data_IF_809593491758
#
_entry.id   IF_809593491758
#
_cell.length_a   1.000
_cell.length_b   1.000
_cell.length_c   1.000
_cell.angle_alpha   90.00
_cell.angle_beta   90.00
_cell.angle_gamma   90.00
#
_symmetry.space_group_name_H-M   'P 1'
#
loop_
_entity.id
_entity.type
_entity.pdbx_description
1 polymer ?
#
# COMPACT_ATOMS: atom_id res chain seq x y z
N UNK A 1 -10.22 -10.70 23.61
CA UNK A 1 -9.15 -10.58 24.37
C UNK A 1 -7.72 -11.38 23.97
N UNK A 2 -7.92 -12.69 22.94
CA UNK A 2 -6.97 -13.27 22.60
C UNK A 2 -6.56 -12.59 20.94
N UNK A 3 -7.38 -11.91 20.56
CA UNK A 3 -7.17 -11.84 19.42
C UNK A 3 -6.16 -10.37 19.17
N UNK A 4 -6.65 -9.66 20.31
CA UNK A 4 -5.86 -8.34 20.81
C UNK A 4 -4.35 -8.54 21.35
N UNK A 5 -4.43 -9.59 22.18
CA UNK A 5 -3.10 -9.92 22.49
C UNK A 5 -2.12 -10.44 21.57
N UNK A 6 -2.61 -11.36 20.60
CA UNK A 6 -1.96 -11.41 19.40
C UNK A 6 -1.43 -10.16 18.68
N UNK A 7 -2.18 -9.41 18.38
CA UNK A 7 -2.23 -7.85 17.78
C UNK A 7 -1.29 -7.16 18.29
N UNK A 8 -1.28 -7.07 19.53
CA UNK A 8 -0.22 -6.32 20.02
C UNK A 8 1.37 -6.67 20.32
N UNK A 9 1.43 -8.38 20.44
CA UNK A 9 2.46 -8.94 20.15
C UNK A 9 2.64 -8.81 19.19
N UNK A 10 2.37 -9.20 17.78
CA UNK A 10 3.15 -8.51 16.60
C UNK A 10 3.27 -7.31 16.27
N UNK A 11 2.35 -6.58 17.06
CA UNK A 11 3.12 -4.48 16.39
C UNK A 11 4.01 -5.08 17.49
N UNK A 12 4.23 -5.41 18.67
CA UNK A 12 5.98 -5.46 19.82
C UNK A 12 6.84 -6.28 18.97
N UNK A 13 6.59 -7.15 18.18
CA UNK A 13 7.72 -7.76 17.37
C UNK A 13 8.07 -7.18 16.10
N UNK A 14 7.22 -6.22 15.44
CA UNK A 14 7.60 -5.65 14.47
C UNK A 14 8.20 -4.09 14.52
N UNK A 15 7.88 -3.79 16.00
CA UNK A 15 8.73 -3.02 16.84
C UNK A 15 10.25 -3.23 17.53
N UNK A 16 10.64 -4.71 17.63
CA UNK A 16 12.09 -5.10 17.21
C UNK A 16 13.40 -4.33 16.80
N UNK A 17 13.98 -3.44 17.30
CA UNK A 17 14.99 -2.91 16.66
C UNK A 17 15.55 -4.56 16.03
N UNK A 18 16.46 -3.88 14.48
CA UNK A 18 16.89 -4.52 13.91
C UNK A 18 18.26 -5.31 14.95
N UNK A 19 19.00 -6.25 14.99
CA UNK A 19 20.00 -6.66 16.03
C UNK A 19 20.97 -5.52 15.62
N UNK A 20 21.17 -4.83 14.50
CA UNK A 20 21.90 -4.06 14.39
C UNK A 20 21.95 -2.22 14.55
N UNK A 21 20.89 -2.30 15.55
CA UNK A 21 20.28 -0.72 15.89
C UNK A 21 21.56 -0.33 15.95
N UNK A 22 21.35 1.29 16.17
CA UNK A 22 22.72 2.06 16.83
C UNK A 22 22.57 2.55 18.46
N UNK A 23 20.83 2.25 18.75
CA UNK A 23 21.08 2.57 20.19
C UNK A 23 20.91 1.47 21.00
N UNK A 24 21.48 -0.01 20.51
CA UNK A 24 21.48 -1.20 21.28
C UNK A 24 23.05 -1.15 22.25
N UNK A 25 23.90 -0.14 21.84
CA UNK A 25 25.06 -0.11 22.29
C UNK A 25 25.84 1.03 22.91
N UNK A 26 24.91 2.36 22.56
CA UNK A 26 24.40 3.89 22.46
C UNK A 26 24.14 3.79 24.33
N UNK A 27 24.87 5.11 25.00
CA UNK A 27 25.37 5.34 26.09
C UNK A 27 24.00 6.73 26.04
N UNK A 28 23.32 6.54 27.30
CA UNK A 28 22.99 8.06 27.68
C UNK A 28 23.48 9.03 27.58
N UNK A 29 24.79 9.36 27.99
CA UNK A 29 25.55 10.22 27.70
C UNK A 29 25.62 10.82 26.70
N UNK A 30 26.63 9.56 25.81
CA UNK A 30 26.91 9.86 24.24
C UNK A 30 25.62 10.31 23.48
N UNK A 31 24.18 9.23 23.70
CA UNK A 31 22.84 10.35 22.86
C UNK A 31 22.40 11.78 23.58
N UNK A 32 22.57 11.75 24.64
CA UNK A 32 22.45 13.35 25.01
C UNK A 32 23.48 14.36 24.55
N UNK A 33 24.32 14.04 24.41
CA UNK A 33 25.76 15.45 23.82
C UNK A 33 25.33 15.10 22.66
N UNK A 34 24.27 14.77 21.51
CA UNK A 34 24.28 14.06 20.09
C UNK A 34 23.16 15.89 19.49
N UNK A 35 23.83 16.27 18.95
CA UNK A 35 22.71 17.54 18.26
C UNK A 35 21.34 16.78 17.53
N UNK A 36 21.01 18.08 17.43
CA UNK A 36 18.88 17.30 16.65
C UNK A 36 19.44 16.65 15.19
N UNK A 37 20.68 16.99 14.77
CA UNK A 37 20.98 16.26 13.08
C UNK A 37 21.40 14.70 13.44
N UNK A 38 22.45 14.66 14.47
CA UNK A 38 23.19 13.66 14.52
C UNK A 38 21.76 12.37 15.49
N UNK A 39 20.86 13.09 15.90
CA UNK A 39 19.71 12.50 16.64
C UNK A 39 18.72 11.78 15.92
N UNK A 40 18.70 12.62 14.82
CA UNK A 40 17.66 12.40 13.09
C UNK A 40 18.79 11.31 12.40
N UNK A 41 19.62 11.31 12.42
CA UNK A 41 20.72 10.17 11.63
C UNK A 41 20.77 8.96 12.10
N UNK A 42 20.58 8.97 13.27
CA UNK A 42 20.80 7.51 13.98
C UNK A 42 19.32 6.87 14.07
N UNK A 43 18.37 7.57 13.97
CA UNK A 43 16.45 7.86 13.38
C UNK A 43 17.12 6.67 12.74
N UNK A 44 17.21 7.20 11.43
CA UNK A 44 17.61 6.81 10.18
C UNK A 44 18.47 5.25 10.20
N UNK A 45 19.40 5.59 10.24
CA UNK A 45 19.81 3.80 11.19
C UNK A 45 19.13 3.04 11.42
N UNK A 46 18.83 3.42 12.85
CA UNK A 46 17.68 2.46 13.08
C UNK A 46 16.87 1.68 12.04
N UNK A 47 16.02 2.13 11.50
CA UNK A 47 15.22 1.61 10.36
C UNK A 47 15.95 1.69 9.16
N UNK A 48 16.91 0.76 9.50
CA UNK A 48 17.77 0.79 8.17
C UNK A 48 18.29 1.19 6.53
N UNK A 49 18.08 2.33 7.08
CA UNK A 49 17.88 3.44 5.89
C UNK A 49 16.89 3.34 4.86
N UNK A 50 15.85 2.44 5.40
CA UNK A 50 14.28 2.60 5.03
C UNK A 50 13.31 3.54 4.83
N UNK A 51 13.96 4.43 5.33
CA UNK A 51 12.75 5.81 5.23
C UNK A 51 12.62 6.64 4.43
N UNK A 52 11.33 7.22 3.72
CA UNK A 52 11.46 8.24 2.99
C UNK A 52 10.37 9.29 3.44
N UNK A 53 9.93 10.20 2.67
CA UNK A 53 9.11 10.95 2.93
C UNK A 53 8.58 11.41 1.68
N UNK A 54 7.14 11.49 1.56
CA UNK A 54 6.27 12.26 0.52
C UNK A 54 6.76 13.45 -0.12
N UNK A 55 6.13 13.76 -1.33
CA UNK A 55 6.81 14.46 -2.11
C UNK A 55 6.14 16.27 -1.54
N UNK A 56 5.27 16.07 -0.37
CA UNK A 56 5.36 17.31 0.14
C UNK A 56 5.78 17.33 1.25
N UNK A 57 6.52 16.67 2.27
CA UNK A 57 7.50 16.65 2.99
C UNK A 57 6.53 16.29 4.58
N UNK A 58 5.65 15.83 4.27
CA UNK A 58 4.49 15.56 5.40
C UNK A 58 4.84 14.42 6.00
N UNK A 59 4.25 12.98 5.02
CA UNK A 59 4.37 11.87 5.43
C UNK A 59 5.47 10.85 5.25
N UNK A 60 6.01 10.60 6.48
CA UNK A 60 6.81 9.36 6.37
C UNK A 60 6.29 7.80 6.21
N UNK A 61 7.08 7.43 5.26
CA UNK A 61 7.01 5.78 4.91
C UNK A 61 7.96 5.42 4.99
N UNK A 62 8.04 3.72 5.40
CA UNK A 62 8.82 2.93 5.71
C UNK A 62 9.07 2.02 4.79
N UNK A 63 10.22 1.34 4.24
CA UNK A 63 9.69 0.43 3.45
C UNK A 63 9.96 -1.28 4.15
N UNK A 64 9.06 -2.14 3.34
CA UNK A 64 9.39 -3.04 4.64
C UNK A 64 8.25 -4.24 3.46
N UNK A 65 8.34 -5.61 3.96
CA UNK A 65 8.44 -6.38 2.49
C UNK A 65 7.80 -6.16 1.19
N UNK A 66 8.87 -5.36 0.94
CA UNK A 66 8.85 -4.79 -0.59
C UNK A 66 8.07 -3.69 -1.19
N UNK A 67 7.62 -3.06 -0.36
CA UNK A 67 6.68 -2.34 -0.65
C UNK A 67 7.29 -0.76 0.76
N UNK A 68 6.38 0.46 0.20
CA UNK A 68 6.46 1.12 0.50
C UNK A 68 5.24 1.76 1.64
N UNK A 69 5.28 1.81 3.13
CA UNK A 69 3.90 1.66 4.04
C UNK A 69 4.17 3.18 4.53
N UNK A 70 3.17 3.75 4.57
CA UNK A 70 3.16 5.12 5.02
C UNK A 70 2.98 5.16 6.97
N UNK A 71 3.57 5.60 7.70
CA UNK A 71 3.78 5.53 8.71
C UNK A 71 2.73 6.98 9.59
N UNK A 72 1.42 6.42 10.47
CA UNK A 72 0.96 7.54 11.07
C UNK A 72 1.83 8.43 11.82
N UNK A 73 2.00 9.44 11.53
CA UNK A 73 2.48 10.47 12.27
C UNK A 73 2.96 10.43 14.53
N UNK A 74 1.82 9.72 14.54
CA UNK A 74 1.75 9.62 16.02
C UNK A 74 2.05 8.38 16.42
N UNK A 75 2.28 7.47 14.75
CA UNK A 75 3.38 6.20 15.86
C UNK A 75 4.65 6.25 15.76
N UNK A 76 4.89 7.37 14.43
CA UNK A 76 6.42 7.36 14.41
C UNK A 76 6.85 8.12 15.37
N UNK A 77 6.47 9.52 15.96
CA UNK A 77 6.65 10.02 17.21
C UNK A 77 6.72 9.19 18.22
N UNK A 78 5.67 8.57 18.75
CA UNK A 78 5.41 7.31 19.79
C UNK A 78 6.82 6.50 19.69
N UNK A 79 7.13 6.11 18.37
CA UNK A 79 8.50 5.16 18.15
C UNK A 79 9.81 6.03 18.64
N UNK A 80 9.74 6.85 18.45
CA UNK A 80 10.90 8.06 18.76
C UNK A 80 11.29 8.14 20.18
N UNK A 81 10.04 8.50 20.63
CA UNK A 81 9.77 8.88 22.29
C UNK A 81 10.54 7.06 22.93
N UNK A 82 10.15 6.23 22.28
CA UNK A 82 10.56 4.89 22.89
C UNK A 82 11.69 4.44 22.91
N UNK A 83 12.68 5.35 21.65
CA UNK A 83 13.64 5.56 21.68
C UNK A 83 15.16 6.47 22.81
N UNK A 84 14.22 7.70 23.44
CA UNK A 84 14.52 8.22 24.01
C UNK A 84 14.47 7.60 25.66
N UNK A 85 13.27 7.41 25.67
CA UNK A 85 13.18 6.14 27.18
C UNK A 85 13.65 5.37 27.22
N UNK A 86 14.64 3.99 26.28
CA UNK A 86 15.14 3.11 26.08
C UNK A 86 16.33 3.62 26.58
N UNK A 87 16.78 4.77 26.40
CA UNK A 87 18.00 5.01 26.73
C UNK A 87 18.08 6.17 27.45
N UNK A 88 17.40 6.43 28.18
CA UNK A 88 17.16 6.74 29.68
C UNK A 88 16.91 8.40 29.89
N UNK A 89 17.48 8.95 28.39
CA UNK A 89 17.54 10.26 27.97
C UNK A 89 16.37 11.15 28.66
N UNK A 90 16.47 12.35 28.82
CA UNK A 90 15.37 13.09 28.92
C UNK A 90 14.52 13.70 27.89
N UNK A 91 13.07 13.94 27.58
CA UNK A 91 12.74 14.32 26.35
C UNK A 91 11.17 15.40 26.56
N UNK A 92 11.14 16.67 25.67
CA UNK A 92 9.63 16.57 25.56
C UNK A 92 9.20 16.48 24.49
N UNK A 93 8.15 16.47 24.20
CA UNK A 93 6.94 16.36 22.79
C UNK A 93 8.15 17.50 21.60
N UNK A 94 8.21 18.76 22.08
CA UNK A 94 9.25 19.71 21.20
C UNK A 94 10.49 19.19 20.62
N UNK A 95 11.20 18.07 21.83
CA UNK A 95 12.38 17.80 21.21
C UNK A 95 12.64 16.68 20.18
N UNK A 96 11.12 15.53 20.32
CA UNK A 96 10.62 15.08 19.55
C UNK A 96 10.21 15.07 18.21
N UNK A 97 9.36 16.10 18.30
CA UNK A 97 9.35 17.19 17.01
C UNK A 97 10.62 17.33 15.98
N UNK A 98 11.21 18.14 16.77
CA UNK A 98 12.44 18.88 16.31
C UNK A 98 13.39 17.36 15.64
N UNK A 99 13.29 16.61 16.31
CA UNK A 99 14.29 15.31 15.55
C UNK A 99 13.49 14.57 14.51
N UNK A 100 11.60 14.57 14.59
CA UNK A 100 11.14 13.85 13.38
C UNK A 100 11.51 15.19 12.14
N UNK A 101 11.19 16.41 12.68
CA UNK A 101 10.98 17.79 11.05
C UNK A 101 12.44 17.65 10.31
N UNK A 102 13.56 17.83 11.25
CA UNK A 102 14.99 17.25 11.26
C UNK A 102 15.28 15.66 10.00
N UNK A 103 14.67 14.78 10.64
CA UNK A 103 14.52 13.57 9.84
C UNK A 103 14.38 13.37 8.66
N UNK A 104 13.20 14.50 8.45
CA UNK A 104 12.35 14.53 7.09
C UNK A 104 13.10 15.84 5.98
N UNK A 105 14.19 15.94 6.62
CA UNK A 105 15.01 17.21 5.73
C UNK A 105 16.38 16.05 4.99
N UNK A 106 16.51 14.90 5.90
CA UNK A 106 17.60 14.27 5.23
C UNK A 106 17.46 13.25 4.44
N UNK A 107 16.16 12.37 4.46
CA UNK A 107 15.61 11.05 4.15
C UNK A 107 15.84 11.57 2.69
N UNK A 108 15.31 10.17 1.60
CA UNK A 108 14.99 10.62 0.43
C UNK A 108 13.34 11.01 0.66
N UNK A 109 13.20 11.63 -0.62
CA UNK A 109 12.04 12.16 -1.32
C UNK A 109 11.27 11.05 -1.85
N UNK A 110 10.14 10.04 -1.69
CA UNK A 110 9.54 9.41 -2.24
C UNK A 110 8.76 9.47 -3.51
N UNK A 111 9.77 8.69 -4.58
CA UNK A 111 9.27 9.53 -6.20
C UNK A 111 8.00 8.29 -6.21
N UNK A 112 7.03 8.56 -7.59
CA UNK A 112 6.21 7.60 -7.80
C UNK A 112 6.74 6.66 -8.48
N UNK A 113 5.74 5.50 -7.94
CA UNK A 113 6.35 3.91 -8.53
C UNK A 113 6.31 3.94 -10.19
N UNK A 114 7.32 3.32 -10.58
CA UNK A 114 6.77 3.08 -12.20
C UNK A 114 5.84 2.63 -12.50
N UNK A 115 4.94 3.08 -13.45
CA UNK A 115 3.67 2.15 -14.09
C UNK A 115 3.51 0.72 -14.41
N UNK A 116 4.79 0.43 -15.05
CA UNK A 116 5.64 -0.53 -15.74
C UNK A 116 5.26 -1.54 -14.75
N UNK A 117 5.98 -1.06 -13.41
CA UNK A 117 5.84 -2.12 -12.11
C UNK A 117 4.67 -3.11 -11.95
N UNK A 118 4.69 -4.40 -11.21
CA UNK A 118 3.59 -4.86 -11.16
C UNK A 118 4.88 -5.37 -9.42
N UNK A 119 4.02 -5.82 -8.11
CA UNK A 119 4.76 -6.22 -6.94
C UNK A 119 3.65 -7.04 -7.08
N UNK A 120 4.61 -8.28 -6.63
CA UNK A 120 4.06 -9.37 -6.22
C UNK A 120 4.80 -9.84 -5.07
N UNK A 121 4.17 -11.32 -4.60
CA UNK A 121 4.79 -11.39 -2.99
C UNK A 121 6.39 -12.10 -3.13
N UNK A 122 6.38 -12.63 -4.17
CA UNK A 122 7.82 -13.05 -4.48
C UNK A 122 9.01 -12.31 -5.19
N UNK A 123 8.46 -11.16 -5.75
CA UNK A 123 9.29 -10.25 -6.63
C UNK A 123 8.44 -9.19 -7.17
N UNK A 124 9.07 -8.90 -8.34
CA UNK A 124 8.76 -7.26 -9.27
C UNK A 124 8.63 -7.78 -10.60
N UNK A 125 7.94 -7.60 -11.47
CA UNK A 125 7.61 -7.50 -12.46
C UNK A 125 7.26 -6.61 -13.51
N UNK A 126 8.42 -6.18 -13.96
CA UNK A 126 8.34 -5.55 -15.02
C UNK A 126 7.99 -5.78 -16.63
N UNK A 127 6.29 -4.76 -16.47
CA UNK A 127 5.67 -5.16 -17.86
C UNK A 127 6.18 -5.00 -19.26
N UNK A 128 7.16 -3.74 -18.91
CA UNK A 128 7.73 -3.44 -20.27
C UNK A 128 8.64 -4.44 -21.50
N UNK A 129 9.37 -5.24 -19.70
CA UNK A 129 10.56 -5.63 -20.72
C UNK A 129 10.32 -7.33 -20.10
N UNK A 130 9.08 -7.75 -19.48
CA UNK A 130 8.62 -9.19 -19.02
C UNK A 130 10.05 -9.46 -18.19
N UNK A 131 10.88 -8.67 -17.04
CA UNK A 131 11.84 -9.25 -16.53
C UNK A 131 11.31 -8.87 -15.01
N UNK A 132 11.49 -10.08 -14.36
CA UNK A 132 11.10 -10.64 -13.03
C UNK A 132 11.99 -10.51 -12.21
N UNK A 133 12.19 -9.89 -11.20
CA UNK A 133 13.63 -9.29 -10.61
C UNK A 133 13.29 -9.55 -8.52
N UNK A 134 13.83 -9.69 -7.85
CA UNK A 134 13.62 -9.52 -6.26
C UNK A 134 13.05 -7.43 -5.98
N UNK A 135 12.79 -8.19 -5.01
CA UNK A 135 11.82 -6.47 -4.57
C UNK A 135 13.23 -5.72 -3.93
N UNK A 136 13.19 -3.96 -4.61
CA UNK A 136 14.08 -3.44 -3.84
C UNK A 136 13.71 -2.20 -3.70
N UNK A 137 13.66 -1.44 -2.84
CA UNK A 137 13.66 0.04 -2.08
C UNK A 137 13.57 1.09 -3.15
N UNK A 138 13.98 1.01 -4.53
CA UNK A 138 14.21 2.19 -5.58
C UNK A 138 12.33 1.91 -6.64
N UNK A 139 12.13 0.47 -6.05
CA UNK A 139 10.81 0.62 -6.99
C UNK A 139 9.76 1.42 -6.59
N UNK A 140 9.80 2.00 -5.58
CA UNK A 140 8.77 2.89 -4.71
C UNK A 140 7.47 2.19 -4.40
N UNK A 141 7.50 0.48 -4.82
CA UNK A 141 6.02 -0.09 -4.60
C UNK A 141 5.05 0.69 -3.41
N UNK A 142 4.06 0.79 -3.82
CA UNK A 142 3.23 0.78 -2.22
C UNK A 142 1.99 -0.61 -1.89
N UNK A 143 2.02 -1.32 -3.08
CA UNK A 143 1.02 -2.35 -2.90
C UNK A 143 1.67 -3.60 -3.57
N UNK A 144 1.45 -4.45 -3.58
CA UNK A 144 1.68 -5.54 -4.17
C UNK A 144 0.81 -6.60 -4.23
N UNK A 145 0.53 -7.21 -5.28
CA UNK A 145 -0.36 -8.70 -5.10
C UNK A 145 -0.12 -9.51 -4.02
N UNK A 146 -1.13 -10.57 -2.97
CA UNK A 146 -0.64 -11.25 -2.26
C UNK A 146 -0.25 -13.00 -2.78
N UNK A 147 -0.37 -12.96 -4.32
CA UNK A 147 0.31 -14.45 -4.54
C UNK A 147 1.53 -13.90 -5.57
N UNK A 148 2.20 -15.24 -5.34
CA UNK A 148 3.52 -15.32 -6.31
C UNK A 148 2.98 -15.54 -7.90
N UNK A 149 4.16 -14.80 -8.39
CA UNK A 149 4.31 -14.54 -9.81
C UNK A 149 4.96 -15.98 -10.22
N UNK A 150 4.45 -16.74 -11.07
CA UNK A 150 5.20 -17.65 -11.87
C UNK A 150 5.33 -17.46 -13.24
N UNK A 151 5.99 -17.41 -14.06
CA UNK A 151 6.73 -17.38 -15.28
C UNK A 151 5.77 -18.34 -15.97
N UNK A 152 5.05 -17.40 -17.32
CA UNK A 152 4.11 -18.42 -18.02
C UNK A 152 5.25 -19.61 -18.79
N UNK A 153 4.85 -21.01 -19.05
CA UNK A 153 5.10 -21.60 -19.70
C UNK A 153 4.94 -21.33 -21.24
N UNK A 154 5.94 -21.89 -22.32
CA UNK A 154 5.24 -21.26 -23.68
C UNK A 154 4.82 -22.32 -24.33
N UNK A 155 3.90 -21.73 -25.06
CA UNK A 155 2.35 -22.39 -25.61
C UNK A 155 1.52 -22.38 -24.49
N UNK A 156 1.70 -21.43 -23.47
CA UNK A 156 0.77 -21.74 -22.39
C UNK A 156 -0.39 -20.73 -22.49
N UNK A 157 -1.68 -21.25 -22.27
CA UNK A 157 -2.92 -20.10 -22.96
C UNK A 157 -3.82 -20.31 -21.63
N UNK A 158 -4.32 -19.04 -20.80
CA UNK A 158 -5.24 -18.71 -19.82
C UNK A 158 -6.31 -19.63 -19.80
N UNK A 159 -6.91 -20.76 -20.85
CA UNK A 159 -7.67 -21.68 -20.37
C UNK A 159 -6.55 -22.87 -19.92
N UNK A 160 -5.42 -23.15 -20.64
CA UNK A 160 -4.94 -24.12 -19.87
C UNK A 160 -3.81 -24.17 -18.45
N UNK A 161 -3.66 -23.41 -18.31
CA UNK A 161 -3.03 -22.58 -17.29
C UNK A 161 -4.23 -22.26 -16.14
N UNK A 162 -5.44 -21.89 -16.36
CA UNK A 162 -6.23 -21.70 -15.27
C UNK A 162 -7.46 -21.82 -15.25
N UNK A 163 -8.05 -23.02 -15.84
CA UNK A 163 -9.03 -23.56 -16.57
C UNK A 163 -10.55 -23.61 -15.53
N UNK A 164 -10.60 -23.14 -14.14
CA UNK A 164 -11.97 -22.49 -13.76
C UNK A 164 -12.08 -21.40 -13.84
N UNK A 165 -10.92 -20.79 -13.54
CA UNK A 165 -11.12 -18.90 -13.97
C UNK A 165 -11.36 -18.78 -15.86
N UNK A 166 -10.94 -19.65 -16.73
CA UNK A 166 -11.32 -19.31 -18.14
C UNK A 166 -13.23 -19.80 -17.96
N UNK A 167 -13.34 -20.72 -17.69
CA UNK A 167 -14.76 -21.15 -17.54
C UNK A 167 -16.30 -20.07 -16.59
N UNK A 168 -15.48 -19.42 -15.76
CA UNK A 168 -16.37 -18.48 -15.47
C UNK A 168 -16.31 -17.35 -16.02
N UNK A 169 -14.69 -16.90 -16.54
CA UNK A 169 -14.51 -15.76 -16.77
C UNK A 169 -15.62 -15.44 -18.74
N UNK A 170 -15.67 -16.96 -19.34
CA UNK A 170 -16.74 -17.18 -20.58
C UNK A 170 -17.95 -17.02 -19.93
N UNK A 171 -17.86 -17.66 -18.90
CA UNK A 171 -20.02 -17.49 -18.45
C UNK A 171 -19.92 -16.26 -18.01
N UNK A 172 -18.96 -15.35 -17.49
CA UNK A 172 -19.87 -13.91 -16.88
C UNK A 172 -19.64 -13.08 -18.54
N UNK A 173 -18.70 -13.58 -19.63
CA UNK A 173 -18.69 -12.36 -20.53
C UNK A 173 -20.09 -13.32 -21.94
N UNK A 174 -20.66 -13.93 -21.55
CA UNK A 174 -21.81 -14.59 -22.21
C UNK A 174 -21.39 -14.93 -23.67
N UNK A 175 -20.21 -15.58 -23.52
CA UNK A 175 -19.56 -16.44 -24.87
C UNK A 175 -18.49 -15.06 -25.61
N UNK A 176 -18.97 -14.55 -25.39
CA UNK A 176 -17.98 -12.76 -26.04
C UNK A 176 -17.01 -12.64 -25.91
N UNK A 177 -16.57 -13.04 -26.69
CA UNK A 177 -14.37 -12.20 -27.08
C UNK A 177 -14.19 -10.88 -26.07
N UNK A 178 -15.08 -10.06 -26.71
CA UNK A 178 -15.01 -8.43 -26.44
C UNK A 178 -15.23 -8.09 -25.12
N UNK A 179 -16.15 -8.98 -24.73
CA UNK A 179 -16.86 -8.89 -23.05
C UNK A 179 -15.19 -9.45 -22.20
N UNK A 180 -14.71 -10.38 -22.25
CA UNK A 180 -13.98 -11.16 -21.70
C UNK A 180 -12.47 -10.05 -21.59
N UNK A 181 -12.11 -9.61 -22.92
CA UNK A 181 -11.40 -8.55 -22.73
C UNK A 181 -11.43 -7.52 -22.01
N UNK A 182 -12.68 -6.64 -21.87
CA UNK A 182 -12.98 -6.09 -21.03
C UNK A 182 -12.69 -6.13 -19.23
N UNK A 183 -13.46 -7.44 -18.91
CA UNK A 183 -13.04 -8.21 -17.59
C UNK A 183 -11.47 -8.44 -17.72
N UNK A 184 -10.80 -8.74 -18.64
CA UNK A 184 -9.68 -8.84 -18.17
C UNK A 184 -8.74 -7.51 -18.01
N UNK A 185 -9.01 -6.70 -18.88
CA UNK A 185 -8.46 -5.77 -18.78
C UNK A 185 -9.09 -4.69 -17.55
N UNK A 186 -10.04 -5.04 -17.13
CA UNK A 186 -10.48 -4.33 -15.45
C UNK A 186 -9.58 -5.11 -14.32
N UNK A 187 -9.26 -6.49 -14.36
CA UNK A 187 -8.51 -7.19 -13.52
C UNK A 187 -6.97 -6.06 -14.28
N UNK A 188 -6.77 -6.17 -15.12
CA UNK A 188 -5.13 -5.64 -14.97
C UNK A 188 -4.92 -4.28 -14.37
N UNK A 189 -6.31 -3.34 -14.77
CA UNK A 189 -6.23 -2.12 -14.02
C UNK A 189 -6.08 -2.09 -12.51
N UNK A 190 -6.98 -3.40 -11.81
CA UNK A 190 -6.27 -3.57 -10.68
C UNK A 190 -4.94 -3.90 -10.21
N UNK A 191 -4.64 -5.23 -10.56
CA UNK A 191 -3.58 -5.80 -10.59
C UNK A 191 -2.32 -4.51 -10.69
N UNK A 192 -2.52 -3.92 -11.87
CA UNK A 192 -1.20 -3.12 -12.14
C UNK A 192 -1.59 -1.65 -11.48
N UNK A 193 -2.44 -1.20 -10.81
CA UNK A 193 -2.62 -0.07 -9.99
C UNK A 193 -2.63 1.19 -11.37
N UNK A 194 -3.72 0.82 -12.09
CA UNK A 194 -3.55 2.28 -13.65
C UNK A 194 -4.60 2.97 -12.61
N UNK A 195 -4.46 3.77 -12.25
CA UNK A 195 -5.80 4.91 -11.49
C UNK A 195 -5.44 6.11 -12.57
N UNK A 196 -3.92 5.97 -13.43
CA UNK A 196 -3.84 6.78 -14.16
C UNK A 196 -4.68 6.59 -15.90
N UNK A 197 -5.34 5.33 -15.64
CA UNK A 197 -6.72 5.13 -16.59
C UNK A 197 -8.09 6.17 -16.55
N UNK A 198 -7.85 6.70 -15.18
CA UNK A 198 -9.08 7.56 -14.64
C UNK A 198 -10.59 6.97 -14.73
N UNK A 199 -10.19 5.52 -14.56
CA UNK A 199 -11.98 5.12 -14.79
C UNK A 199 -12.36 4.48 -13.71
N UNK A 200 -13.62 4.29 -13.37
CA UNK A 200 -14.03 3.21 -12.64
C UNK A 200 -14.48 1.94 -13.35
N UNK A 201 -14.58 0.87 -12.82
CA UNK A 201 -15.70 -0.51 -13.49
C UNK A 201 -17.08 -0.60 -12.56
N UNK A 202 -18.37 -0.71 -13.51
CA UNK A 202 -19.71 -0.50 -13.54
C UNK A 202 -19.98 -1.66 -13.72
N UNK A 203 -20.26 -2.80 -12.64
CA UNK A 203 -20.76 -4.09 -12.86
C UNK A 203 -22.13 -4.09 -12.17
N UNK A 204 -22.64 -4.64 -13.63
CA UNK A 204 -23.97 -5.07 -13.86
C UNK A 204 -24.83 -6.35 -13.82
N UNK A 205 -25.89 -6.68 -13.65
CA UNK A 205 -26.58 -7.96 -14.06
C UNK A 205 -27.36 -8.60 -13.00
N UNK A 206 -28.16 -9.75 -13.70
CA UNK A 206 -28.95 -10.44 -12.54
C UNK A 206 -28.27 -11.10 -11.57
N UNK A 207 -28.82 -11.61 -10.20
CA UNK A 207 -28.73 -12.42 -9.79
C UNK A 207 -28.06 -13.94 -10.03
N UNK A 208 -26.41 -14.28 -9.32
CA UNK A 208 -25.97 -14.81 -10.37
C UNK A 208 -25.30 -15.22 -10.75
N UNK A 209 -25.11 -13.56 -11.64
CA UNK A 209 -23.94 -13.67 -12.86
C UNK A 209 -22.48 -13.48 -12.87
N UNK A 210 -22.16 -13.81 -11.30
CA UNK A 210 -20.65 -14.11 -10.64
C UNK A 210 -20.25 -12.38 -10.20
N UNK A 211 -21.18 -11.88 -10.38
CA UNK A 211 -20.51 -10.08 -9.92
C UNK A 211 -19.44 -10.20 -8.61
N UNK A 212 -19.85 -11.05 -7.59
CA UNK A 212 -19.35 -10.90 -6.30
C UNK A 212 -17.92 -12.12 -6.17
N UNK A 213 -18.04 -12.76 -7.45
CA UNK A 213 -16.66 -13.38 -7.80
C UNK A 213 -15.77 -12.83 -8.15
N UNK A 214 -15.81 -11.66 -9.80
CA UNK A 214 -15.57 -10.49 -10.04
C UNK A 214 -14.47 -9.76 -8.77
N UNK A 215 -15.26 -9.06 -7.82
CA UNK A 215 -15.02 -8.12 -7.21
C UNK A 215 -14.17 -8.91 -5.85
N UNK A 216 -14.06 -10.59 -5.70
CA UNK A 216 -13.51 -11.42 -4.60
C UNK A 216 -12.27 -11.36 -5.52
N UNK A 217 -11.86 -11.73 -6.93
CA UNK A 217 -10.48 -11.69 -7.66
C UNK A 217 -9.86 -10.32 -7.61
N UNK A 218 -11.06 -9.25 -7.96
CA UNK A 218 -10.08 -7.91 -7.78
C UNK A 218 -9.42 -7.81 -6.54
N UNK A 219 -10.08 -8.00 -5.42
CA UNK A 219 -9.78 -7.70 -3.85
C UNK A 219 -8.22 -8.98 -3.98
N UNK A 220 -7.97 -9.81 -4.61
CA UNK A 220 -6.65 -10.86 -4.61
C UNK A 220 -5.86 -10.41 -5.14
N UNK A 221 -6.07 -9.57 -6.27
CA UNK A 221 -5.28 -9.11 -7.35
C UNK A 221 -4.37 -7.71 -6.30
N UNK A 222 -5.53 -6.95 -5.64
CA UNK A 222 -4.94 -5.55 -5.29
C UNK A 222 -4.54 -6.33 -3.95
N UNK A 223 -4.63 -7.31 -3.23
CA UNK A 223 -3.98 -7.79 -1.73
C UNK A 223 -5.14 -6.99 -1.04
N UNK A 224 -5.21 -8.10 -0.22
CA UNK A 224 -6.49 -8.04 0.56
C UNK A 224 -6.02 -6.39 1.35
N UNK A 225 -4.85 -6.07 2.57
CA UNK A 225 -4.70 -5.44 2.63
C UNK A 225 -4.64 -3.69 2.50
N UNK A 226 -4.89 -3.80 0.79
CA UNK A 226 -4.62 -2.71 -0.29
C UNK A 226 -6.54 -2.41 -0.60
N UNK A 227 -7.48 -3.27 -0.54
CA UNK A 227 -8.58 -3.34 -0.37
C UNK A 227 -9.66 -2.64 0.36
N UNK A 228 -10.79 -2.09 0.34
CA UNK A 228 -11.83 -1.29 1.23
C UNK A 228 -13.20 -1.63 -0.01
N UNK A 229 -14.30 -1.09 1.37
CA UNK A 229 -15.28 -0.87 1.09
C UNK A 229 -15.85 0.10 1.32
N UNK A 230 -16.57 1.20 0.55
CA UNK A 230 -17.73 2.20 0.59
C UNK A 230 -18.81 2.67 0.28
N UNK A 231 -19.24 3.63 0.48
CA UNK A 231 -20.19 3.87 -0.05
C UNK A 231 -20.32 5.05 -1.13
N UNK A 232 -21.29 5.55 -1.75
CA UNK A 232 -21.03 6.97 -2.64
C UNK A 232 -21.65 7.77 -1.85
N UNK A 233 -22.03 7.90 -0.42
CA UNK A 233 -21.96 9.10 0.28
C UNK A 233 -20.53 9.09 1.31
N UNK A 234 -19.97 7.89 1.54
CA UNK A 234 -18.64 8.28 1.89
C UNK A 234 -17.57 8.75 0.94
N UNK A 235 -17.43 8.90 -0.32
CA UNK A 235 -16.77 9.16 -1.56
C UNK A 235 -17.41 10.97 -1.51
N UNK A 236 -18.88 11.15 -1.48
CA UNK A 236 -19.43 12.40 -1.35
C UNK A 236 -18.54 13.30 0.03
N UNK A 237 -18.10 12.61 0.81
CA UNK A 237 -18.00 13.73 1.89
C UNK A 237 -16.31 13.61 2.04
N UNK A 238 -15.65 14.66 2.40
CA UNK A 238 -14.35 15.13 1.78
C UNK A 238 -13.59 14.51 3.27
N UNK A 239 -14.37 14.66 4.10
CA UNK A 239 -13.61 13.82 5.45
C UNK A 239 -13.66 12.04 5.84
N UNK A 240 -15.16 11.67 5.33
CA UNK A 240 -14.37 10.34 5.11
C UNK A 240 -13.97 9.77 4.12
N UNK A 241 -14.09 10.62 3.03
CA UNK A 241 -13.42 10.05 1.90
C UNK A 241 -11.57 10.05 2.49
N UNK A 242 -11.30 10.83 3.12
CA UNK A 242 -9.82 10.88 3.69
C UNK A 242 -9.71 9.49 4.31
N UNK A 243 -10.36 8.71 5.13
CA UNK A 243 -10.31 7.19 5.50
C UNK A 243 -10.00 6.48 4.59
N UNK A 244 -10.19 6.81 2.78
CA UNK A 244 -9.91 5.49 2.29
C UNK A 244 -8.18 5.87 1.35
N UNK A 245 -7.72 7.14 1.90
CA UNK A 245 -6.23 7.29 1.12
C UNK A 245 -5.39 5.99 1.59
N UNK A 246 -4.44 5.82 0.74
CA UNK A 246 -3.75 4.40 1.00
C UNK A 246 -4.40 3.38 0.27
N UNK A 247 -5.62 3.39 0.16
CA UNK A 247 -6.21 1.80 -0.91
C UNK A 247 -6.02 1.89 -1.83
N UNK A 248 -5.64 0.66 -2.92
CA UNK A 248 -5.20 0.86 -4.00
C UNK A 248 -7.06 0.24 -4.93
N UNK A 249 -7.91 -0.41 -3.99
CA UNK A 249 -9.11 -0.76 -4.72
C UNK A 249 -10.12 -0.38 -3.32
N UNK A 250 -11.28 0.17 -4.10
CA UNK A 250 -12.76 0.56 -3.24
C UNK A 250 -13.44 0.37 -3.64
N UNK A 251 -14.15 -0.92 -3.01
CA UNK A 251 -15.32 -1.93 -3.59
C UNK A 251 -16.58 -1.26 -3.15
N UNK A 252 -17.87 -0.49 -3.54
CA UNK A 252 -18.98 0.19 -3.84
C UNK A 252 -20.21 -1.00 -3.77
N UNK A 253 -20.21 -2.01 -2.47
CA UNK A 253 -21.55 -2.95 -3.01
C UNK A 253 -22.62 -2.26 -2.76
N UNK A 254 -23.67 -3.07 -3.98
CA UNK A 254 -24.90 -3.27 -3.50
C UNK A 254 -25.15 -1.42 -4.05
N UNK A 255 -25.18 -0.74 -4.52
CA UNK A 255 -25.33 0.52 -4.59
C UNK A 255 -27.28 1.08 -4.79
N UNK A 256 -27.58 1.63 -4.01
CA UNK A 256 -29.26 1.56 -4.24
C UNK A 256 -28.89 3.34 -5.44
N UNK A 257 -30.47 3.86 -5.84
CA UNK A 257 -30.45 4.80 -6.72
C UNK A 257 -29.85 5.96 -6.33
N UNK A 258 -28.86 6.41 -6.33
CA UNK A 258 -28.23 7.46 -6.00
C UNK A 258 -28.27 9.01 -6.57
N UNK A 259 -28.57 10.13 -6.34
CA UNK A 259 -29.84 11.36 -7.04
C UNK A 259 -28.57 12.60 -6.64
N UNK A 260 -27.17 12.31 -6.47
CA UNK A 260 -25.95 13.24 -6.00
C UNK A 260 -25.50 13.84 -7.17
N UNK A 261 -24.14 14.99 -7.49
CA UNK A 261 -23.60 15.10 -8.69
C UNK A 261 -22.20 14.51 -8.72
N UNK A 262 -22.31 13.67 -8.45
CA UNK A 262 -21.45 12.69 -8.25
C UNK A 262 -19.42 13.50 -8.54
N UNK A 263 -19.42 14.42 -7.64
CA UNK A 263 -18.21 15.61 -7.56
C UNK A 263 -16.95 14.78 -6.68
N UNK A 264 -17.57 13.99 -5.57
CA UNK A 264 -16.20 13.17 -5.07
C UNK A 264 -15.74 11.62 -5.68
N UNK A 265 -17.06 10.86 -6.57
CA UNK A 265 -16.68 10.01 -7.57
C UNK A 265 -15.57 10.71 -8.35
N UNK A 266 -16.03 11.69 -8.99
CA UNK A 266 -15.14 12.47 -10.17
C UNK A 266 -13.60 13.18 -9.28
N UNK A 267 -13.61 13.54 -8.41
CA UNK A 267 -12.52 13.78 -7.96
C UNK A 267 -11.63 12.50 -7.40
N UNK A 268 -11.79 11.49 -6.95
CA UNK A 268 -11.33 10.82 -6.93
C UNK A 268 -11.08 9.77 -8.17
N UNK A 269 -11.47 9.48 -9.49
CA UNK A 269 -11.16 9.05 -10.82
C UNK A 269 -10.77 10.43 -11.56
N UNK A 270 -11.18 11.19 -11.11
CA UNK A 270 -10.40 12.47 -12.07
C UNK A 270 -9.07 12.91 -11.76
N UNK A 271 -8.52 12.49 -10.49
CA UNK A 271 -7.40 12.63 -9.88
C UNK A 271 -6.95 14.61 -9.64
N UNK A 272 -8.17 15.03 -9.43
CA UNK A 272 -8.71 16.17 -8.88
C UNK A 272 -8.41 16.49 -7.38
N UNK A 273 -7.65 15.80 -6.76
CA UNK A 273 -7.68 15.81 -5.14
C UNK A 273 -6.89 17.11 -4.64
#
# INVERSE_FOLDING_TARGET
QKGEEATRKAIYDAIRPPADSPFTTMSEAEFTAMSTSEKAMRVHEHYGEALAVDANGQLLSRYEAGIWKIIPPSDFARDVAGLFQRLRAPFSSGKIASVVETLKLIIPQQDAPARRLIGFRNGVLDTATGTFSPHHKSHWLRTLCDVDFTPPVEGETLETHAPHFWRWLDRAAGGKPEKRDVILAALFMVLANRYDWQLFLEVTGPGGSGKSILAEIATMLAGEDNATSATIETLESPRERAALIGFSLIRLPDQEKWSGDGAGLKAITGGDA
#
